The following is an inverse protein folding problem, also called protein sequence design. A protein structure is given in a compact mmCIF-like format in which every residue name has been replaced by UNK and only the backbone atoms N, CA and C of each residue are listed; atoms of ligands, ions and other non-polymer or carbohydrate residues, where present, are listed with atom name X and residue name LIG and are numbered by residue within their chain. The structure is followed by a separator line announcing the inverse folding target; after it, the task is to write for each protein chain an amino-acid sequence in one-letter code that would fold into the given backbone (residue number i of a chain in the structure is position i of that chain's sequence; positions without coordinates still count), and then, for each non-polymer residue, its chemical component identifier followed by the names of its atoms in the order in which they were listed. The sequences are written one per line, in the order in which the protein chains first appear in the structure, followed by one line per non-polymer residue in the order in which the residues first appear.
data_IF_569598748012
#
_entry.id   IF_569598748012
#
_cell.length_a   1.000
_cell.length_b   1.000
_cell.length_c   1.000
_cell.angle_alpha   90.00
_cell.angle_beta   90.00
_cell.angle_gamma   90.00
#
_symmetry.space_group_name_H-M   'P 1'
#
loop_
_entity.id
_entity.type
_entity.pdbx_description
1 polymer ?
#
# COMPACT_ATOMS: atom_id res chain seq x y z
N UNK A 1 -15.47 10.76 14.13
CA UNK A 1 -13.72 10.34 14.61
C UNK A 1 -13.51 9.30 13.84
N UNK A 2 -12.18 8.92 13.50
CA UNK A 2 -11.85 7.60 12.61
C UNK A 2 -11.45 6.28 13.45
N UNK A 3 -12.05 5.17 13.40
CA UNK A 3 -11.74 4.09 13.87
C UNK A 3 -10.41 4.35 14.65
N UNK A 4 -10.67 3.56 15.83
CA UNK A 4 -9.55 3.08 16.36
C UNK A 4 -8.53 1.86 15.78
N UNK A 5 -7.18 1.77 16.09
CA UNK A 5 -6.64 0.47 15.03
C UNK A 5 -7.07 -0.63 15.61
N UNK A 6 -7.04 -0.59 17.17
CA UNK A 6 -7.89 -2.31 17.25
C UNK A 6 -9.50 -2.35 17.30
N UNK A 7 -10.80 -1.50 16.49
CA UNK A 7 -11.42 -1.92 15.95
C UNK A 7 -11.39 -2.53 14.29
N UNK A 8 -10.18 -1.56 13.48
CA UNK A 8 -9.73 -1.76 12.09
C UNK A 8 -9.48 -3.71 12.53
N UNK A 9 -8.71 -3.60 12.90
CA UNK A 9 -8.62 -4.92 12.94
C UNK A 9 -9.60 -6.14 13.49
N UNK A 10 -10.55 -5.76 13.72
CA UNK A 10 -11.83 -6.76 14.38
C UNK A 10 -12.44 -6.45 13.11
N UNK A 11 -12.59 -5.57 12.47
CA UNK A 11 -13.67 -5.11 11.25
C UNK A 11 -12.82 -6.05 10.16
N UNK A 12 -11.37 -6.28 9.75
CA UNK A 12 -10.71 -6.35 8.24
C UNK A 12 -10.99 -8.28 8.97
N UNK A 13 -10.32 -8.86 10.33
CA UNK A 13 -10.42 -10.22 10.16
C UNK A 13 -12.12 -10.61 10.31
N UNK A 14 -13.21 -9.91 10.59
CA UNK A 14 -14.61 -10.51 10.32
C UNK A 14 -14.74 -10.25 9.16
N UNK A 15 -14.50 -9.44 8.19
CA UNK A 15 -14.60 -9.56 7.00
C UNK A 15 -13.98 -10.35 6.17
N UNK A 16 -12.62 -10.49 6.12
CA UNK A 16 -12.16 -11.29 5.64
C UNK A 16 -12.11 -12.92 6.02
N UNK A 17 -13.01 -13.07 7.31
CA UNK A 17 -13.15 -14.23 7.51
C UNK A 17 -14.51 -14.87 6.80
N UNK A 18 -15.45 -14.37 6.68
CA UNK A 18 -16.86 -13.97 5.66
C UNK A 18 -16.44 -14.65 4.51
N UNK A 19 -14.80 -13.81 3.90
CA UNK A 19 -14.55 -14.26 2.41
C UNK A 19 -13.80 -15.59 2.31
N UNK A 20 -13.61 -15.72 3.48
CA UNK A 20 -12.78 -17.39 3.28
C UNK A 20 -14.35 -18.91 3.99
N UNK A 21 -14.87 -18.24 4.65
CA UNK A 21 -16.06 -19.28 4.61
C UNK A 21 -16.85 -19.36 3.47
N UNK A 22 -16.80 -18.66 2.75
CA UNK A 22 -18.28 -18.47 1.21
C UNK A 22 -17.07 -19.56 0.50
N UNK A 23 -16.06 -19.58 0.57
CA UNK A 23 -15.27 -20.46 -0.17
C UNK A 23 -14.58 -22.13 0.46
N UNK A 24 -15.02 -21.88 2.13
CA UNK A 24 -14.51 -23.02 2.56
C UNK A 24 -15.65 -22.86 3.82
N UNK A 25 -16.48 -23.55 3.93
CA UNK A 25 -18.02 -23.82 4.54
C UNK A 25 -17.37 -24.38 5.64
N UNK A 26 -16.92 -25.48 6.18
CA UNK A 26 -16.43 -27.01 6.88
C UNK A 26 -15.26 -26.39 7.81
N UNK A 27 -14.08 -25.26 7.36
CA UNK A 27 -13.45 -25.08 7.85
C UNK A 27 -13.11 -24.51 9.26
N UNK A 28 -14.12 -24.34 9.90
CA UNK A 28 -14.64 -24.18 11.60
C UNK A 28 -13.44 -23.25 11.80
N UNK A 29 -13.33 -23.82 13.23
CA UNK A 29 -12.14 -22.61 14.06
C UNK A 29 -10.74 -23.05 13.61
N UNK A 30 -10.52 -23.65 12.83
CA UNK A 30 -9.04 -23.60 12.39
C UNK A 30 -8.87 -22.86 11.09
N UNK A 31 -9.76 -21.99 10.46
CA UNK A 31 -9.77 -21.38 9.53
C UNK A 31 -8.13 -20.65 8.75
N UNK A 32 -7.42 -20.18 10.11
CA UNK A 32 -6.42 -19.06 10.02
C UNK A 32 -5.70 -20.50 9.30
N UNK A 33 -4.96 -21.90 9.66
CA UNK A 33 -4.05 -22.83 9.41
C UNK A 33 -4.15 -23.27 8.03
N UNK A 34 -5.38 -23.06 7.54
CA UNK A 34 -5.70 -23.37 6.29
C UNK A 34 -4.31 -23.32 5.10
N UNK A 35 -4.34 -24.00 4.02
CA UNK A 35 -3.00 -23.90 3.46
C UNK A 35 -3.77 -23.41 2.03
N UNK A 36 -3.35 -22.61 1.05
CA UNK A 36 -3.72 -22.03 0.40
C UNK A 36 -2.66 -22.40 -1.00
N UNK A 37 -2.35 -23.91 -1.23
CA UNK A 37 -2.15 -24.47 -2.23
C UNK A 37 -2.66 -24.51 -3.38
N UNK A 38 -3.70 -24.77 -3.41
CA UNK A 38 -4.48 -24.65 -4.84
C UNK A 38 -4.58 -22.92 -4.91
N UNK A 39 -3.95 -23.19 -6.76
CA UNK A 39 -3.83 -21.85 -6.90
C UNK A 39 -5.29 -20.78 -7.36
N UNK A 40 -6.15 -21.82 -7.43
CA UNK A 40 -7.90 -21.25 -7.81
C UNK A 40 -8.20 -20.54 -6.57
N UNK A 41 -8.45 -21.47 -5.40
CA UNK A 41 -8.72 -21.26 -4.19
C UNK A 41 -7.96 -20.12 -3.71
N UNK A 42 -6.28 -19.78 -3.71
CA UNK A 42 -5.73 -18.65 -3.17
C UNK A 42 -6.49 -17.28 -4.19
N UNK A 43 -6.14 -17.67 -5.26
CA UNK A 43 -7.07 -15.95 -6.15
C UNK A 43 -8.64 -16.19 -5.80
N UNK A 44 -9.47 -17.16 -5.72
CA UNK A 44 -10.51 -16.20 -4.91
C UNK A 44 -10.62 -15.95 -3.60
N UNK A 45 -9.74 -16.33 -2.69
CA UNK A 45 -10.17 -15.63 -1.56
C UNK A 45 -9.27 -14.20 -1.25
N UNK A 46 -7.99 -14.35 -1.84
CA UNK A 46 -7.26 -13.00 -2.53
C UNK A 46 -7.95 -11.73 -2.69
N UNK A 47 -8.67 -12.44 -3.78
CA UNK A 47 -9.77 -11.49 -4.88
C UNK A 47 -10.62 -10.81 -3.71
N UNK A 48 -11.45 -11.36 -2.82
CA UNK A 48 -12.31 -11.45 -2.37
C UNK A 48 -11.99 -10.55 -0.76
N UNK A 49 -10.85 -10.79 -0.30
CA UNK A 49 -9.65 -10.12 0.84
C UNK A 49 -10.26 -8.14 -0.17
N UNK A 50 -9.16 -8.41 -1.47
CA UNK A 50 -8.94 -7.06 -2.00
C UNK A 50 -10.94 -6.45 -2.31
N UNK A 51 -11.64 -7.30 -2.58
CA UNK A 51 -12.70 -6.19 -2.76
C UNK A 51 -13.63 -5.90 -1.58
N UNK A 52 -12.98 -6.18 -0.35
CA UNK A 52 -13.85 -6.16 0.97
C UNK A 52 -13.10 -5.09 1.33
N UNK A 53 -11.33 -5.32 1.71
CA UNK A 53 -11.04 -4.28 1.83
C UNK A 53 -9.97 -3.19 1.54
N UNK A 54 -10.08 -3.12 0.00
CA UNK A 54 -9.83 -2.34 -0.83
C UNK A 54 -8.12 -2.11 -0.67
N UNK A 55 -7.28 -2.63 -0.33
CA UNK A 55 -6.12 -3.45 -0.17
C UNK A 55 -5.34 -3.73 -1.75
N UNK A 56 -4.89 -3.67 -2.49
CA UNK A 56 -4.17 -4.66 -3.77
C UNK A 56 -2.92 -5.43 -2.93
N UNK A 57 -2.68 -6.57 -3.74
CA UNK A 57 -1.91 -7.61 -3.08
C UNK A 57 -0.89 -7.72 -4.51
N UNK A 58 0.30 -6.81 -3.99
CA UNK A 58 1.52 -7.15 -4.99
C UNK A 58 2.04 -8.28 -5.42
N UNK A 59 2.01 -8.68 -6.77
CA UNK A 59 2.84 -9.91 -7.31
C UNK A 59 3.94 -10.49 -6.63
N UNK A 60 5.00 -9.81 -5.67
CA UNK A 60 5.72 -10.26 -4.68
C UNK A 60 5.13 -11.20 -3.49
N UNK A 61 4.01 -10.36 -3.28
CA UNK A 61 3.54 -10.91 -1.57
C UNK A 61 2.89 -12.12 -1.97
N UNK A 62 2.69 -12.19 -3.27
CA UNK A 62 1.89 -13.83 -3.23
C UNK A 62 2.25 -14.91 -3.16
N UNK A 63 4.21 -14.65 -3.10
CA UNK A 63 4.71 -15.82 -3.07
C UNK A 63 4.70 -16.14 -1.26
N UNK A 64 4.67 -15.22 -0.82
CA UNK A 64 4.54 -15.57 0.47
C UNK A 64 3.68 -15.92 1.10
N UNK A 65 2.30 -15.75 1.07
CA UNK A 65 1.04 -16.29 1.14
C UNK A 65 0.82 -17.67 0.85
N UNK A 66 1.33 -18.23 2.32
CA UNK A 66 0.88 -19.67 2.30
C UNK A 66 -0.42 -20.37 2.56
N UNK A 67 -0.54 -19.44 3.77
CA UNK A 67 -2.06 -19.64 4.56
C UNK A 67 -2.35 -18.41 4.41
N UNK A 68 -3.65 -19.05 5.23
CA UNK A 68 -5.12 -18.31 5.26
C UNK A 68 -4.56 -16.70 6.77
N UNK A 69 -3.67 -17.43 7.69
CA UNK A 69 -3.28 -16.62 8.72
C UNK A 69 -2.18 -15.36 7.57
N UNK A 70 -1.41 -16.15 6.93
CA UNK A 70 -0.29 -15.14 6.22
C UNK A 70 -1.20 -14.06 5.49
N UNK A 71 -2.36 -14.54 4.44
CA UNK A 71 -3.17 -13.31 3.91
C UNK A 71 -3.64 -12.67 4.48
N UNK A 72 -4.15 -12.67 5.97
CA UNK A 72 -4.78 -11.90 6.85
C UNK A 72 -3.92 -10.91 7.40
N UNK A 73 -2.46 -11.10 7.70
CA UNK A 73 -1.42 -10.88 8.18
C UNK A 73 -1.10 -9.51 7.21
N UNK A 74 -1.11 -10.03 5.83
CA UNK A 74 -0.86 -8.81 4.56
C UNK A 74 -2.16 -7.97 4.16
N UNK A 75 -3.43 -8.07 4.98
CA UNK A 75 -4.20 -7.04 4.91
C UNK A 75 -4.26 -6.36 6.35
N UNK A 76 -3.66 -6.83 7.49
CA UNK A 76 -3.55 -6.00 8.46
C UNK A 76 -2.55 -5.04 8.35
N UNK A 77 -1.57 -5.56 7.70
CA UNK A 77 -0.10 -4.35 7.75
C UNK A 77 -0.18 -3.50 7.39
N UNK A 78 -0.36 -2.31 7.65
CA UNK A 78 -0.73 -0.84 6.89
C UNK A 78 0.20 -0.90 5.51
N UNK A 79 -0.05 -0.18 4.53
CA UNK A 79 0.18 -0.34 3.48
C UNK A 79 1.79 0.80 3.73
N UNK A 80 2.56 0.21 3.62
CA UNK A 80 4.15 0.94 3.42
C UNK A 80 4.01 1.76 1.99
N UNK A 81 3.96 3.23 2.56
CA UNK A 81 3.57 4.16 0.93
C UNK A 81 5.10 3.12 -0.09
N UNK A 82 4.65 3.04 -1.16
CA UNK A 82 5.44 2.71 -2.45
C UNK A 82 6.74 3.74 -2.34
N UNK A 83 8.09 3.51 -2.18
CA UNK A 83 9.08 4.82 -2.14
C UNK A 83 9.08 5.50 -3.16
N UNK A 84 8.83 4.97 -4.14
CA UNK A 84 8.91 5.03 -5.76
C UNK A 84 7.27 6.17 -6.06
N UNK A 85 6.58 6.12 -5.19
CA UNK A 85 5.40 7.04 -5.32
C UNK A 85 5.77 8.20 -4.54
N UNK A 86 5.66 9.08 -4.96
CA UNK A 86 6.34 10.56 -4.00
C UNK A 86 7.48 10.86 -4.45
N UNK A 87 8.62 11.83 -4.67
CA UNK A 87 10.11 12.07 -4.49
C UNK A 87 10.21 12.14 -3.01
N UNK A 88 11.37 10.67 -2.35
CA UNK A 88 11.14 10.81 -0.89
C UNK A 88 12.14 11.83 -0.63
N UNK A 89 12.81 12.84 -1.57
CA UNK A 89 13.73 14.01 -1.43
C UNK A 89 12.80 14.61 -1.12
N UNK A 90 11.86 15.56 -2.10
CA UNK A 90 10.41 16.19 -1.73
C UNK A 90 10.11 15.93 -0.27
N UNK A 91 9.50 15.13 0.10
CA UNK A 91 8.62 14.82 0.93
C UNK A 91 9.67 15.00 2.36
N UNK A 92 10.56 14.07 2.14
CA UNK A 92 11.87 14.82 3.34
C UNK A 92 12.00 16.39 3.51
N UNK A 93 12.20 17.23 2.06
CA UNK A 93 12.26 18.86 2.35
C UNK A 93 11.15 19.16 2.89
N UNK A 94 9.85 19.15 2.51
CA UNK A 94 8.48 19.40 2.69
C UNK A 94 8.22 19.71 4.48
N UNK A 95 8.53 18.29 4.92
CA UNK A 95 8.57 17.42 6.42
C UNK A 95 9.56 18.69 7.05
N UNK A 96 10.48 18.79 6.51
CA UNK A 96 11.88 19.60 7.22
C UNK A 96 12.15 20.94 7.27
N UNK A 97 11.26 21.54 5.89
CA UNK A 97 11.14 23.47 6.11
C UNK A 97 11.68 24.24 6.98
N UNK A 98 11.31 23.75 8.13
CA UNK A 98 11.93 24.47 9.39
C UNK A 98 13.40 24.60 9.73
N UNK A 99 13.71 23.48 9.36
CA UNK A 99 15.20 23.18 9.88
C UNK A 99 15.88 23.53 8.84
N UNK A 100 15.79 23.98 7.96
CA UNK A 100 16.40 24.92 6.59
C UNK A 100 16.81 25.88 6.60
N UNK A 101 18.15 26.30 6.28
CA UNK A 101 18.13 27.88 6.18
C UNK A 101 17.11 28.84 5.45
N UNK A 102 17.56 29.86 5.76
CA UNK A 102 16.75 30.53 5.21
C UNK A 102 16.82 31.19 3.57
N UNK A 103 18.71 30.58 3.68
CA UNK A 103 19.17 30.96 2.22
C UNK A 103 18.67 29.36 1.56
N UNK A 104 17.97 28.82 1.69
CA UNK A 104 18.10 27.16 1.07
C UNK A 104 16.35 27.49 0.95
N UNK A 105 15.88 27.26 -0.41
CA UNK A 105 14.70 26.59 -0.86
C UNK A 105 14.99 25.33 -1.63
N UNK A 106 13.32 24.24 -1.51
CA UNK A 106 13.72 23.13 -2.24
C UNK A 106 12.50 23.54 -3.37
N UNK A 107 12.98 23.50 -4.38
CA UNK A 107 12.40 23.64 -5.62
C UNK A 107 11.95 21.89 -6.17
N UNK A 108 10.91 21.37 -6.04
CA UNK A 108 10.35 20.22 -6.54
C UNK A 108 10.52 20.34 -7.94
N UNK A 109 11.33 19.00 -8.36
CA UNK A 109 11.27 18.84 -10.03
C UNK A 109 9.88 18.90 -10.93
N UNK A 110 9.68 19.04 -11.72
CA UNK A 110 8.51 18.94 -12.48
C UNK A 110 9.08 18.23 -13.77
N UNK A 111 8.75 17.23 -13.97
CA UNK A 111 9.02 16.83 -15.59
C UNK A 111 8.27 17.05 -15.96
N UNK A 112 8.17 18.17 -17.33
CA UNK A 112 7.70 18.64 -18.12
C UNK A 112 7.96 17.75 -19.29
N UNK A 113 6.43 17.38 -19.66
CA UNK A 113 6.83 16.00 -21.12
C UNK A 113 6.85 17.02 -22.27
N UNK A 114 8.54 16.99 -23.05
CA UNK A 114 8.40 17.76 -24.04
C UNK A 114 9.31 19.01 -23.93
N UNK A 115 9.84 19.56 -22.91
CA UNK A 115 10.76 20.60 -22.87
C UNK A 115 12.40 19.48 -23.06
N UNK A 116 13.37 20.12 -24.22
CA UNK A 116 14.22 19.59 -24.66
C UNK A 116 15.29 20.42 -22.96
N UNK A 117 16.21 19.42 -22.85
CA UNK A 117 17.42 19.83 -21.10
C UNK A 117 17.48 21.17 -21.30
N UNK A 118 18.22 21.75 -22.44
CA UNK A 118 18.65 23.07 -22.53
C UNK A 118 17.81 24.31 -22.17
N UNK A 119 15.92 24.36 -22.51
CA UNK A 119 15.17 25.09 -22.24
C UNK A 119 15.03 25.73 -21.27
N UNK A 120 15.09 23.91 -20.12
CA UNK A 120 14.83 24.02 -18.93
C UNK A 120 16.06 25.05 -17.87
N UNK A 121 16.74 25.02 -18.32
CA UNK A 121 17.79 25.88 -17.64
C UNK A 121 17.59 27.17 -17.60
N UNK A 122 16.75 27.94 -18.47
CA UNK A 122 16.13 29.60 -18.90
C UNK A 122 15.05 29.54 -18.18
N UNK A 123 14.66 28.80 -17.93
CA UNK A 123 12.73 28.64 -17.28
C UNK A 123 12.95 28.80 -15.70
N UNK A 124 14.34 28.14 -15.29
CA UNK A 124 14.18 28.38 -13.96
C UNK A 124 14.87 29.49 -13.01
N UNK A 125 15.56 30.35 -14.22
CA UNK A 125 16.11 31.47 -13.92
C UNK A 125 14.97 32.91 -14.26
N UNK A 126 13.85 33.24 -14.53
CA UNK A 126 12.71 33.48 -14.74
C UNK A 126 11.90 33.93 -13.66
N UNK A 127 11.64 33.44 -12.63
CA UNK A 127 10.85 34.20 -11.46
C UNK A 127 11.63 34.78 -10.63
N UNK A 128 12.24 35.77 -10.75
CA UNK A 128 13.21 36.47 -9.52
C UNK A 128 12.00 37.76 -9.20
#
# INVERSE_FOLDING_TARGET
MPPTPITAYKQIEAAFRTVVTRHLPEVGTKWLEVELTDPKLKFEILKGGVSVIGKEVPNLELNNIKTVSDALKFFLTPSTPDPRKGHPTAEWFEANKGALPQNMQFVPYTKERGVKRELRSKLDRKEY
#
